data_IF_748587485721
#
_entry.id   IF_748587485721
#
_cell.length_a   1.000
_cell.length_b   1.000
_cell.length_c   1.000
_cell.angle_alpha   90.00
_cell.angle_beta   90.00
_cell.angle_gamma   90.00
#
_symmetry.space_group_name_H-M   'P 1'
#
loop_
_entity.id
_entity.type
_entity.pdbx_description
1 polymer ?
#
# COMPACT_ATOMS: atom_id res chain seq x y z
N UNK A 1 -18.40 3.43 -6.45
CA UNK A 1 -18.66 2.06 -5.88
C UNK A 1 -18.32 0.79 -6.70
N UNK A 2 -18.88 0.50 -8.00
CA UNK A 2 -18.33 -0.70 -8.50
C UNK A 2 -16.97 -0.87 -8.79
N UNK A 3 -16.30 0.03 -9.47
CA UNK A 3 -14.66 -0.20 -9.59
C UNK A 3 -14.09 -0.41 -7.86
N UNK A 4 -14.44 0.55 -6.76
CA UNK A 4 -13.98 -0.16 -5.56
C UNK A 4 -14.34 -1.40 -5.29
N UNK A 5 -15.30 -1.94 -5.06
CA UNK A 5 -15.60 -3.22 -4.78
C UNK A 5 -14.90 -4.12 -6.00
N UNK A 6 -14.77 -3.83 -7.52
CA UNK A 6 -14.15 -4.69 -8.05
C UNK A 6 -12.43 -4.71 -7.60
N UNK A 7 -11.73 -3.64 -7.70
CA UNK A 7 -10.19 -3.54 -7.10
C UNK A 7 -10.17 -3.96 -5.58
N UNK A 8 -10.94 -3.89 -4.61
CA UNK A 8 -10.74 -4.81 -3.62
C UNK A 8 -11.07 -6.08 -4.07
N UNK A 9 -11.63 -6.76 -4.28
CA UNK A 9 -11.95 -7.97 -4.14
C UNK A 9 -11.09 -8.68 -5.26
N UNK A 10 -10.70 -8.13 -5.87
CA UNK A 10 -9.34 -8.65 -6.73
C UNK A 10 -8.13 -8.57 -6.04
N UNK A 11 -7.82 -7.82 -5.82
CA UNK A 11 -6.66 -7.45 -4.83
C UNK A 11 -6.55 -8.50 -3.61
N UNK A 12 -7.23 -8.26 -3.05
CA UNK A 12 -7.72 -9.89 -1.80
C UNK A 12 -7.53 -10.89 -2.52
N UNK A 13 -8.50 -11.24 -3.25
CA UNK A 13 -8.02 -12.90 -4.19
C UNK A 13 -6.29 -12.73 -4.61
N UNK A 14 -5.79 -11.60 -4.81
CA UNK A 14 -4.37 -11.99 -4.73
C UNK A 14 -3.28 -12.24 -4.57
N UNK A 15 -3.65 -11.24 -2.73
CA UNK A 15 -2.63 -11.04 -1.89
C UNK A 15 -2.98 -12.97 -0.88
N UNK A 16 -4.52 -13.10 -0.84
CA UNK A 16 -4.84 -14.02 0.07
C UNK A 16 -4.69 -15.90 -0.69
N UNK A 17 -4.01 -15.64 -2.22
CA UNK A 17 -3.92 -17.12 -2.58
C UNK A 17 -2.77 -18.19 -2.04
N UNK A 18 -3.47 -19.14 -1.82
CA UNK A 18 -2.32 -20.00 -1.08
C UNK A 18 -1.03 -20.23 -1.88
N UNK A 19 -1.23 -19.72 -2.66
CA UNK A 19 0.04 -20.15 -3.47
C UNK A 19 1.16 -19.05 -3.08
N UNK A 20 0.84 -17.84 -2.82
CA UNK A 20 1.39 -16.92 -2.83
C UNK A 20 2.11 -16.71 -1.19
N UNK A 21 1.13 -16.63 -0.48
CA UNK A 21 0.68 -16.42 1.15
C UNK A 21 0.78 -17.84 1.64
N UNK A 22 2.30 -18.40 1.42
CA UNK A 22 2.75 -19.85 2.32
C UNK A 22 2.67 -20.33 3.20
N UNK A 23 2.88 -19.18 4.52
CA UNK A 23 2.88 -19.13 6.15
C UNK A 23 2.87 -17.58 6.35
N UNK A 24 1.66 -17.74 6.66
CA UNK A 24 1.03 -16.71 7.78
C UNK A 24 1.80 -16.16 8.66
N UNK A 25 2.26 -17.52 9.57
CA UNK A 25 2.74 -17.16 10.60
C UNK A 25 4.92 -16.76 10.98
N UNK A 26 4.81 -16.53 9.71
CA UNK A 26 6.74 -16.54 9.57
C UNK A 26 6.33 -15.15 8.47
N UNK A 27 7.57 -14.57 9.03
CA UNK A 27 7.86 -12.87 8.25
C UNK A 27 8.54 -13.70 6.94
N UNK A 28 7.92 -13.07 5.44
CA UNK A 28 8.38 -13.68 4.08
C UNK A 28 8.76 -12.79 3.66
N UNK A 29 9.84 -12.79 2.67
CA UNK A 29 10.21 -11.72 1.89
C UNK A 29 10.41 -12.26 0.17
N UNK A 30 9.95 -11.65 -1.11
CA UNK A 30 10.44 -11.85 -2.11
C UNK A 30 10.41 -10.76 -2.84
N UNK A 31 11.42 -10.27 -4.21
CA UNK A 31 11.33 -9.42 -5.14
C UNK A 31 11.69 -10.42 -6.23
N UNK A 32 11.05 -9.94 -7.25
CA UNK A 32 11.66 -9.74 -8.45
C UNK A 32 11.68 -8.56 -9.45
N UNK A 33 12.78 -8.29 -10.30
CA UNK A 33 13.06 -7.32 -11.28
C UNK A 33 13.12 -7.63 -12.20
N UNK A 34 12.69 -7.17 -13.28
CA UNK A 34 12.60 -7.39 -14.93
C UNK A 34 12.63 -6.32 -15.91
N UNK A 35 12.89 -6.39 -17.07
CA UNK A 35 12.40 -5.38 -17.99
C UNK A 35 10.84 -5.72 -18.77
N UNK A 36 10.23 -4.97 -18.66
CA UNK A 36 8.75 -5.17 -19.67
C UNK A 36 9.40 -5.17 -21.29
N UNK A 37 8.14 -5.92 -22.04
CA UNK A 37 8.36 -6.15 -23.63
C UNK A 37 8.61 -4.47 -24.24
N UNK A 38 8.32 -3.60 -23.12
CA UNK A 38 8.55 -2.09 -23.38
C UNK A 38 9.94 -1.69 -23.69
N UNK A 39 10.70 -1.77 -23.01
CA UNK A 39 11.83 -1.77 -21.89
C UNK A 39 11.55 -0.94 -20.78
N UNK A 40 10.61 -1.39 -19.88
CA UNK A 40 10.39 -0.73 -18.43
C UNK A 40 11.41 -1.07 -17.71
N UNK A 41 11.67 -0.52 -16.87
CA UNK A 41 12.03 -1.30 -15.24
C UNK A 41 11.29 -1.49 -14.49
N UNK A 42 11.00 -2.98 -14.20
CA UNK A 42 9.65 -3.33 -13.66
C UNK A 42 10.19 -4.28 -12.10
N UNK A 43 9.02 -3.92 -11.29
CA UNK A 43 10.01 -4.83 -9.98
C UNK A 43 8.43 -5.40 -8.81
N UNK A 44 8.48 -6.77 -8.68
CA UNK A 44 7.43 -7.06 -8.14
C UNK A 44 7.55 -7.18 -6.86
N UNK A 45 7.06 -6.96 -5.60
CA UNK A 45 7.47 -7.70 -4.40
C UNK A 45 6.41 -8.31 -3.20
N UNK A 46 6.59 -9.58 -2.57
CA UNK A 46 5.86 -9.99 -1.80
C UNK A 46 6.27 -9.66 -0.67
N UNK A 47 5.69 -9.24 0.69
CA UNK A 47 5.94 -9.47 2.09
C UNK A 47 4.59 -9.54 3.24
N UNK A 48 5.25 -10.60 4.10
CA UNK A 48 4.50 -10.68 5.15
C UNK A 48 5.12 -10.45 6.33
N UNK A 49 4.61 -9.67 6.98
CA UNK A 49 5.34 -8.21 8.46
C UNK A 49 4.10 -9.07 9.51
N UNK A 50 5.26 -9.34 10.51
CA UNK A 50 4.04 -10.13 12.13
C UNK A 50 4.37 -8.22 12.96
N UNK A 51 3.51 -7.89 13.49
CA UNK A 51 3.38 -7.37 14.39
C UNK A 51 2.89 -7.79 15.96
N UNK A 52 3.87 -8.37 16.69
CA UNK A 52 3.23 -8.88 18.21
C UNK A 52 3.27 -7.81 18.88
N UNK A 53 2.08 -7.67 20.03
CA UNK A 53 2.02 -7.18 21.17
C UNK A 53 1.40 -6.00 20.94
N UNK A 54 0.71 -5.96 19.90
CA UNK A 54 -0.36 -4.80 19.61
C UNK A 54 -1.44 -4.67 19.98
N UNK A 55 -2.46 -3.71 20.43
CA UNK A 55 -3.38 -3.58 21.09
C UNK A 55 -4.61 -4.45 20.14
N UNK A 56 -4.61 -4.04 18.44
CA UNK A 56 -5.55 -4.60 17.85
C UNK A 56 -5.15 -4.28 16.11
N UNK A 57 -6.32 -5.30 15.53
CA UNK A 57 -6.31 -4.95 14.19
C UNK A 57 -6.20 -3.32 13.56
N UNK A 58 -7.20 -3.05 14.32
CA UNK A 58 -7.35 -1.41 13.93
C UNK A 58 -6.25 -0.64 14.39
N UNK A 59 -5.70 -0.66 15.08
CA UNK A 59 -4.37 -0.11 15.63
C UNK A 59 -3.47 0.20 14.61
N UNK A 60 -2.98 -1.29 13.99
CA UNK A 60 -1.89 -1.53 13.21
C UNK A 60 -2.70 -0.66 11.41
N UNK A 61 -3.77 -1.01 11.37
CA UNK A 61 -4.65 -0.59 10.28
C UNK A 61 -4.92 1.01 9.98
N UNK A 62 -5.05 1.66 11.20
CA UNK A 62 -5.07 2.94 11.30
C UNK A 62 -3.56 3.49 10.95
N UNK A 63 -3.00 3.18 11.24
CA UNK A 63 -1.69 3.45 11.04
C UNK A 63 -1.02 3.36 9.52
N UNK A 64 -1.49 2.28 8.98
CA UNK A 64 -1.09 2.28 7.40
C UNK A 64 -1.77 3.33 6.80
N UNK A 65 -3.05 3.13 7.23
CA UNK A 65 -3.68 4.49 6.38
C UNK A 65 -3.65 5.29 6.68
N UNK A 66 -2.94 6.53 7.80
CA UNK A 66 -1.82 7.56 8.22
C UNK A 66 -1.16 7.59 7.36
N UNK A 67 -0.06 6.65 7.07
CA UNK A 67 1.24 6.53 6.58
C UNK A 67 0.71 6.86 5.29
N UNK A 68 -0.16 6.18 4.44
CA UNK A 68 -0.18 6.39 2.85
C UNK A 68 -0.73 7.46 2.72
N UNK A 69 -2.13 7.88 3.32
CA UNK A 69 -2.61 9.52 3.47
C UNK A 69 -1.93 10.30 3.73
N UNK A 70 -0.44 10.15 4.21
CA UNK A 70 0.63 11.30 4.16
C UNK A 70 1.87 10.90 3.70
N UNK A 71 1.39 10.77 2.67
CA UNK A 71 3.25 9.34 2.09
C UNK A 71 3.93 10.70 1.91
N UNK A 72 3.58 11.46 1.27
CA UNK A 72 4.58 12.64 0.99
C UNK A 72 5.37 13.18 2.43
N UNK A 73 5.04 13.22 3.20
CA UNK A 73 5.83 13.47 4.45
C UNK A 73 7.08 12.15 4.51
N UNK A 74 6.55 11.15 5.06
CA UNK A 74 6.87 10.11 4.97
C UNK A 74 8.42 9.74 4.46
N UNK A 75 7.94 9.96 2.68
CA UNK A 75 8.91 10.04 2.01
C UNK A 75 10.14 11.25 2.19
N UNK A 76 9.71 12.60 1.99
CA UNK A 76 10.86 13.04 2.11
C UNK A 76 11.55 13.02 3.37
N UNK A 77 10.83 13.27 4.76
CA UNK A 77 11.24 12.43 6.24
C UNK A 77 12.17 11.39 5.59
N UNK A 78 12.29 10.41 5.34
CA UNK A 78 12.82 9.02 5.53
C UNK A 78 14.01 8.77 4.18
N UNK A 79 13.90 9.30 2.72
CA UNK A 79 14.92 9.50 1.44
C UNK A 79 15.16 10.57 1.54
N UNK A 80 15.11 11.69 2.56
CA UNK A 80 15.64 12.72 1.72
C UNK A 80 15.37 13.91 0.72
N UNK A 81 14.08 13.13 0.15
CA UNK A 81 13.75 13.66 -1.47
C UNK A 81 13.07 15.01 -1.18
N UNK A 82 13.01 15.90 -1.64
CA UNK A 82 11.56 17.08 -1.99
C UNK A 82 10.70 16.65 -2.37
N UNK A 83 9.06 16.13 -1.80
CA UNK A 83 8.46 15.15 -1.89
C UNK A 83 7.24 16.37 -1.62
N UNK A 84 6.25 16.61 -2.79
CA UNK A 84 4.99 17.46 -2.24
C UNK A 84 4.22 16.63 -3.48
N UNK A 85 2.72 16.79 -2.41
CA UNK A 85 1.24 16.25 -3.40
C UNK A 85 0.78 17.22 -3.87
N UNK A 86 1.03 17.56 -5.24
CA UNK A 86 0.18 18.41 -6.57
C UNK A 86 -1.36 18.43 -6.29
N UNK A 87 -2.02 17.18 -5.87
CA UNK A 87 -3.47 17.25 -5.69
C UNK A 87 -3.85 15.80 -4.89
N UNK A 88 -5.18 16.18 -4.41
CA UNK A 88 -5.79 15.32 -3.46
C UNK A 88 -7.37 15.44 -3.74
N UNK A 89 -7.91 14.54 -3.66
CA UNK A 89 -9.44 14.67 -3.17
C UNK A 89 -9.58 13.21 -2.83
N UNK A 90 -10.60 13.38 -2.45
CA UNK A 90 -11.60 11.97 -1.29
C UNK A 90 -12.92 11.83 -1.26
N UNK A 91 -13.12 10.55 -2.19
CA UNK A 91 -14.72 9.83 -1.94
C UNK A 91 -14.79 9.74 -1.08
N UNK A 92 -16.12 9.79 -0.12
CA UNK A 92 -16.38 9.11 1.07
C UNK A 92 -15.73 8.71 2.33
N UNK A 93 -14.72 9.19 2.17
CA UNK A 93 -13.63 9.11 3.01
C UNK A 93 -12.68 7.90 3.51
N UNK A 94 -13.09 6.70 2.07
CA UNK A 94 -12.65 5.53 1.84
C UNK A 94 -12.06 5.18 0.40
N UNK A 95 -11.71 6.60 -0.44
CA UNK A 95 -11.15 6.18 -1.75
C UNK A 95 -10.44 7.94 -2.01
N UNK A 96 -8.88 7.79 -1.83
CA UNK A 96 -8.20 8.87 -2.18
C UNK A 96 -7.52 9.04 -3.11
N UNK A 97 -7.70 9.76 -4.09
CA UNK A 97 -6.89 10.26 -5.40
C UNK A 97 -5.66 10.97 -4.99
N UNK A 98 -4.27 10.31 -5.09
CA UNK A 98 -3.13 11.32 -4.52
C UNK A 98 -2.31 11.16 -6.21
N UNK A 99 -1.52 12.29 -6.34
CA UNK A 99 -0.66 12.82 -7.29
C UNK A 99 0.16 13.55 -6.35
N UNK A 100 1.51 12.43 -6.26
CA UNK A 100 2.92 12.79 -5.64
C UNK A 100 3.69 13.16 -6.39
N UNK A 101 4.81 14.13 -6.75
CA UNK A 101 5.84 14.67 -6.98
C UNK A 101 7.35 14.25 -5.63
N UNK A 102 7.85 13.44 -6.32
CA UNK A 102 8.92 13.69 -5.44
C UNK A 102 10.56 13.97 -5.98
N UNK A 103 10.89 15.17 -5.96
CA UNK A 103 12.16 15.59 -6.93
C UNK A 103 13.84 14.75 -5.65
N UNK A 104 14.13 13.84 -6.48
CA UNK A 104 15.63 13.34 -5.83
C UNK A 104 16.93 14.20 -6.30
N UNK A 105 17.22 14.32 -5.04
CA UNK A 105 18.60 15.26 -5.39
C UNK A 105 18.23 16.92 -6.55
N UNK A 106 18.91 17.00 -6.88
CA UNK A 106 18.78 18.19 -7.80
C UNK A 106 17.65 18.63 -9.23
N UNK A 107 18.31 17.26 -9.39
CA UNK A 107 17.53 17.20 -11.00
C UNK A 107 16.60 16.17 -11.76
N UNK A 108 15.77 15.21 -11.09
CA UNK A 108 15.59 14.15 -11.26
C UNK A 108 13.93 14.42 -10.39
N UNK A 109 12.31 14.90 -11.16
CA UNK A 109 11.68 14.46 -10.45
C UNK A 109 10.48 13.56 -11.04
N UNK A 110 10.41 12.71 -9.98
CA UNK A 110 9.58 11.42 -9.90
C UNK A 110 8.29 11.97 -10.07
N UNK A 111 7.34 11.50 -10.76
CA UNK A 111 5.80 11.45 -10.53
C UNK A 111 4.75 10.29 -10.11
N UNK A 112 4.11 9.79 -9.05
CA UNK A 112 3.28 8.62 -8.71
C UNK A 112 1.80 9.78 -9.05
N UNK A 113 0.95 8.67 -9.94
CA UNK A 113 -0.45 8.95 -9.77
C UNK A 113 -1.09 7.97 -9.48
N UNK A 114 -2.10 7.87 -8.58
CA UNK A 114 -2.76 6.52 -7.86
C UNK A 114 -3.98 7.14 -7.23
N UNK A 115 -4.68 5.74 -7.20
CA UNK A 115 -6.03 6.00 -6.55
C UNK A 115 -5.66 4.88 -5.26
N UNK A 116 -6.43 5.06 -4.33
CA UNK A 116 -5.71 4.34 -2.73
C UNK A 116 -7.52 4.36 -2.18
N UNK A 117 -7.54 2.87 -2.35
CA UNK A 117 -9.06 2.01 -1.80
C UNK A 117 -8.63 1.45 -0.03
N UNK A 118 -9.66 1.91 0.36
CA UNK A 118 -9.40 1.26 2.10
C UNK A 118 -10.56 0.72 2.51
N UNK A 119 -10.50 -0.25 3.23
CA UNK A 119 -11.57 -0.76 3.75
C UNK A 119 -11.46 -1.69 5.14
N UNK A 120 -12.29 -1.50 6.12
CA UNK A 120 -12.32 -2.67 7.20
C UNK A 120 -13.26 -3.53 6.90
N UNK A 121 -13.35 -4.67 7.31
CA UNK A 121 -14.23 -5.48 7.61
C UNK A 121 -14.89 -5.23 8.68
N UNK A 122 -16.58 -5.23 8.11
CA UNK A 122 -17.16 -4.86 9.41
C UNK A 122 -17.45 -5.34 11.27
N UNK A 123 -16.82 -6.58 10.67
CA UNK A 123 -16.77 -7.78 11.36
C UNK A 123 -14.93 -7.72 12.23
N UNK A 124 -14.60 -6.80 11.89
CA UNK A 124 -13.01 -7.03 11.74
C UNK A 124 -12.05 -8.25 12.35
N UNK A 125 -12.63 -8.80 10.48
CA UNK A 125 -11.81 -9.74 10.65
C UNK A 125 -10.66 -9.64 9.81
N UNK A 126 -10.69 -8.51 8.94
CA UNK A 126 -9.51 -7.88 8.09
C UNK A 126 -9.44 -6.80 8.06
N UNK A 127 -8.35 -5.66 7.54
CA UNK A 127 -8.41 -4.79 7.25
C UNK A 127 -7.58 -4.61 5.92
N UNK A 128 -7.92 -4.34 4.76
CA UNK A 128 -7.08 -3.49 3.61
C UNK A 128 -7.01 -2.63 2.75
N UNK A 129 -5.83 -2.17 2.31
CA UNK A 129 -5.44 -1.30 1.49
C UNK A 129 -4.84 -1.45 -0.02
N UNK A 130 -5.45 -0.72 -0.44
CA UNK A 130 -5.19 -1.28 -2.27
C UNK A 130 -4.86 0.03 -2.56
N UNK A 131 -3.48 0.28 -3.39
CA UNK A 131 -2.82 1.74 -4.30
C UNK A 131 -3.13 1.26 -5.60
N UNK A 132 -3.25 1.74 -6.37
CA UNK A 132 -3.46 1.42 -8.04
C UNK A 132 -2.77 2.54 -9.00
N UNK A 133 -2.23 2.26 -9.84
CA UNK A 133 -1.63 3.53 -10.24
C UNK A 133 -2.56 3.87 -11.57
N UNK A 134 -2.76 5.71 -11.46
CA UNK A 134 -3.58 6.04 -13.05
C UNK A 134 -3.00 6.19 -14.30
N UNK A 135 -3.19 5.32 -15.01
CA UNK A 135 -2.83 5.11 -16.48
C UNK A 135 -2.81 6.61 -17.73
N UNK A 136 -4.36 6.75 -17.61
CA UNK A 136 -4.52 8.07 -17.72
C UNK A 136 -5.42 9.17 -17.29
N UNK A 137 -4.52 10.39 -17.49
CA UNK A 137 -5.51 11.41 -16.84
C UNK A 137 -5.32 12.68 -17.67
N UNK A 138 -6.99 12.63 -17.98
CA UNK A 138 -7.00 13.74 -19.27
C UNK A 138 -7.39 15.31 -18.46
N UNK A 139 -7.65 15.63 -17.00
CA UNK A 139 -8.03 16.28 -16.48
C UNK A 139 -5.75 16.92 -16.10
N UNK A 140 -5.60 16.45 -15.65
CA UNK A 140 -3.91 16.83 -15.69
C UNK A 140 -2.31 15.63 -16.53
N UNK A 141 -2.16 15.77 -17.39
CA UNK A 141 -1.79 15.03 -18.17
C UNK A 141 -0.23 14.81 -17.94
N UNK A 142 0.47 13.41 -18.29
CA UNK A 142 1.60 13.19 -17.77
C UNK A 142 2.16 13.53 -18.87
N UNK A 143 3.54 14.33 -18.19
CA UNK A 143 4.83 15.35 -18.68
C UNK A 143 6.05 14.67 -19.00
N UNK A 144 6.23 13.86 -19.64
CA UNK A 144 7.64 13.00 -19.81
C UNK A 144 9.19 13.75 -20.13
N UNK A 145 8.34 15.33 -20.37
CA UNK A 145 10.19 15.96 -20.88
C UNK A 145 10.52 16.54 -19.37
N UNK A 146 9.85 16.35 -18.36
CA UNK A 146 9.84 17.01 -17.33
C UNK A 146 10.27 16.61 -15.94
N UNK A 147 9.71 14.92 -15.95
CA UNK A 147 9.09 13.95 -14.64
C UNK A 147 9.76 12.77 -15.55
N UNK A 148 9.47 11.52 -14.48
CA UNK A 148 9.78 10.54 -14.62
C UNK A 148 8.61 9.87 -14.01
N UNK A 149 8.21 9.28 -14.63
CA UNK A 149 6.48 8.36 -14.21
C UNK A 149 6.87 6.97 -13.68
N UNK A 150 6.66 6.89 -11.94
CA UNK A 150 6.86 6.04 -11.60
C UNK A 150 5.20 5.64 -10.84
N UNK A 151 5.21 4.34 -12.03
CA UNK A 151 3.70 3.20 -11.57
C UNK A 151 4.01 2.31 -10.42
N UNK A 152 2.72 2.22 -9.62
CA UNK A 152 2.93 1.63 -8.44
C UNK A 152 1.44 0.83 -7.95
N UNK A 153 1.44 -0.15 -8.08
CA UNK A 153 0.19 -0.70 -7.61
C UNK A 153 0.42 -1.76 -6.85
N UNK A 154 0.09 -1.67 -5.45
CA UNK A 154 0.11 -1.95 -4.24
C UNK A 154 -1.08 -2.80 -3.16
N UNK A 155 -0.69 -3.51 -2.67
CA UNK A 155 -1.82 -4.26 -1.66
C UNK A 155 -1.56 -4.77 -0.71
N UNK A 156 -2.09 -4.01 0.67
CA UNK A 156 -1.61 -4.60 1.75
C UNK A 156 -3.07 -5.26 2.65
N UNK A 157 -3.01 -6.21 2.97
CA UNK A 157 -4.01 -7.26 3.78
C UNK A 157 -3.65 -7.61 5.03
N UNK A 158 -4.58 -6.93 6.44
CA UNK A 158 -4.07 -6.96 7.48
C UNK A 158 -4.90 -8.13 8.29
N UNK A 159 -4.64 -8.79 9.03
CA UNK A 159 -5.19 -10.25 9.71
C UNK A 159 -4.40 -10.27 11.09
N UNK A 160 -5.39 -10.90 12.07
CA UNK A 160 -5.07 -10.78 13.24
C UNK A 160 -5.59 -12.30 14.00
N UNK A 161 -4.75 -12.48 14.85
CA UNK A 161 -4.45 -13.95 15.54
C UNK A 161 -4.54 -13.87 16.83
N UNK A 162 -4.84 -14.66 18.06
CA UNK A 162 -4.66 -14.37 19.25
C UNK A 162 -3.62 -15.61 19.73
N UNK A 163 -2.09 -15.40 20.09
CA UNK A 163 -1.55 -16.01 20.27
C UNK A 163 -1.79 -16.51 22.16
N UNK A 164 -2.28 -17.54 22.71
CA UNK A 164 -2.23 -17.81 23.98
C UNK A 164 -0.64 -18.47 24.93
N UNK A 165 -0.83 -17.68 26.25
CA UNK A 165 0.32 -17.91 26.56
C UNK A 165 0.25 -19.29 27.67
N UNK A 166 1.13 -19.85 27.71
CA UNK A 166 0.95 -21.51 28.67
C UNK A 166 1.44 -20.79 29.73
N UNK A 167 1.86 -19.96 29.85
CA UNK A 167 1.92 -19.51 31.29
C UNK A 167 0.94 -18.42 31.94
N UNK A 168 0.03 -18.31 31.66
CA UNK A 168 -1.08 -17.56 32.53
C UNK A 168 -1.17 -16.18 32.54
N UNK A 169 -0.47 -15.68 30.88
CA UNK A 169 -0.22 -14.18 30.77
C UNK A 169 -1.25 -14.18 30.09
N UNK A 170 -2.21 -12.55 29.69
CA UNK A 170 -2.86 -11.96 28.62
C UNK A 170 -2.69 -12.73 27.15
N UNK A 171 -3.15 -12.92 26.78
CA UNK A 171 -3.26 -13.65 24.77
C UNK A 171 -2.44 -12.25 24.33
N UNK A 172 -1.66 -12.35 23.57
CA UNK A 172 -1.43 -12.10 22.81
C UNK A 172 -1.73 -11.44 21.35
N UNK A 173 -2.27 -10.05 20.75
CA UNK A 173 -2.49 -10.50 19.20
C UNK A 173 -1.34 -10.10 19.36
N UNK A 174 -1.28 -10.91 17.47
CA UNK A 174 -0.57 -11.12 16.37
C UNK A 174 -1.37 -10.41 15.24
N UNK A 175 -0.79 -9.23 14.90
CA UNK A 175 -1.42 -8.29 13.18
C UNK A 175 -0.34 -8.83 11.94
N UNK A 176 -0.98 -9.66 11.03
CA UNK A 176 0.12 -10.00 9.91
C UNK A 176 -0.18 -9.04 9.17
#
# INVERSE_FOLDING_TARGET
MAIREGKLRNAYNFVMDPRRCVDVDKTTYSDELFESPEGDFCGLRFETVQFPGVKSLQQVYDAAVFYLTNMEISITERLGHITVRDDYDTVDGCMYNARVLSTVGDNITIETSSLLFMEMDPEGKYGIVVVDSIDEDELYPYQPATRVRKDVTATTVFTAKRRSSANGAKDEVIVT
#
